data_IF_652148052710
#
_entry.id   IF_652148052710
#
_cell.length_a   1.000
_cell.length_b   1.000
_cell.length_c   1.000
_cell.angle_alpha   90.00
_cell.angle_beta   90.00
_cell.angle_gamma   90.00
#
_symmetry.space_group_name_H-M   'P 1'
#
loop_
_entity.id
_entity.type
_entity.pdbx_description
1 polymer ?
#
# COMPACT_ATOMS: atom_id res chain seq x y z
N UNK A 1 -18.76 -9.40 8.51
CA UNK A 1 -17.47 -9.73 7.79
C UNK A 1 -16.09 -10.42 7.79
N UNK A 2 -16.61 -11.36 7.28
CA UNK A 2 -15.27 -12.53 7.17
C UNK A 2 -13.82 -12.06 6.87
N UNK A 3 -12.71 -11.78 7.67
CA UNK A 3 -11.47 -11.77 7.65
C UNK A 3 -10.65 -12.44 6.43
N UNK A 4 -9.70 -11.81 5.44
CA UNK A 4 -9.73 -12.54 4.55
C UNK A 4 -8.04 -13.45 5.09
N UNK A 5 -8.46 -14.62 5.01
CA UNK A 5 -7.87 -15.62 4.89
C UNK A 5 -6.28 -15.74 4.31
N UNK A 6 -5.47 -15.84 5.33
CA UNK A 6 -3.73 -15.80 4.57
C UNK A 6 -3.44 -17.35 4.70
N UNK A 7 -3.00 -17.95 3.89
CA UNK A 7 -2.65 -19.71 3.66
C UNK A 7 -1.23 -19.29 2.96
N UNK A 8 -0.62 -21.05 2.52
CA UNK A 8 0.37 -20.74 1.95
C UNK A 8 1.29 -19.91 2.26
N UNK A 9 1.58 -19.47 3.77
CA UNK A 9 3.00 -18.74 3.49
C UNK A 9 4.02 -19.57 3.92
N UNK A 10 5.26 -18.74 3.08
CA UNK A 10 6.20 -19.07 3.39
C UNK A 10 7.35 -17.97 3.28
N UNK A 11 8.56 -18.04 4.42
CA UNK A 11 9.74 -17.20 4.07
C UNK A 11 10.83 -17.40 3.55
N UNK A 12 11.64 -17.11 2.72
CA UNK A 12 12.63 -17.55 2.26
C UNK A 12 14.20 -15.79 2.43
N UNK A 13 15.21 -16.52 2.20
CA UNK A 13 16.13 -15.86 1.90
C UNK A 13 17.09 -16.32 0.97
N UNK A 14 17.65 -14.83 0.42
CA UNK A 14 19.21 -15.51 -0.26
C UNK A 14 19.96 -15.47 0.72
N UNK A 15 21.63 -15.86 0.11
CA UNK A 15 22.75 -15.51 0.64
C UNK A 15 23.01 -14.74 0.94
N UNK A 16 23.60 -14.01 2.61
CA UNK A 16 24.10 -12.92 2.57
C UNK A 16 24.98 -12.05 1.71
N UNK A 17 25.39 -10.95 1.09
CA UNK A 17 25.57 -10.49 0.21
C UNK A 17 27.22 -10.03 0.50
N UNK A 18 28.29 -9.41 -0.03
CA UNK A 18 29.49 -9.00 0.31
C UNK A 18 29.66 -8.00 1.69
N UNK A 19 28.61 -7.81 1.89
CA UNK A 19 28.38 -6.53 3.02
C UNK A 19 27.93 -7.59 4.23
N UNK A 20 27.53 -8.80 4.25
CA UNK A 20 26.66 -9.67 4.86
C UNK A 20 24.80 -8.82 5.21
N UNK A 21 24.54 -8.64 4.08
CA UNK A 21 23.21 -8.38 4.00
C UNK A 21 22.32 -9.02 3.30
N UNK A 22 21.30 -9.39 4.26
CA UNK A 22 20.10 -10.42 3.96
C UNK A 22 19.15 -9.83 3.17
N UNK A 23 18.40 -10.35 2.14
CA UNK A 23 17.74 -10.11 1.57
C UNK A 23 15.92 -11.35 1.74
N UNK A 24 14.82 -11.09 2.54
CA UNK A 24 13.88 -11.76 2.47
C UNK A 24 12.61 -11.65 1.43
N UNK A 25 12.20 -13.05 1.22
CA UNK A 25 11.37 -13.13 0.43
C UNK A 25 10.36 -13.77 1.14
N UNK A 26 9.01 -13.32 1.07
CA UNK A 26 7.84 -13.54 1.71
C UNK A 26 6.72 -14.14 0.38
N UNK A 27 6.18 -15.43 0.49
CA UNK A 27 5.21 -15.87 -0.43
C UNK A 27 3.79 -15.77 0.67
N UNK A 28 2.97 -15.49 -0.01
CA UNK A 28 1.78 -16.10 0.60
C UNK A 28 0.11 -15.94 -0.27
N UNK A 29 -0.48 -16.64 0.26
CA UNK A 29 -1.79 -16.76 -0.81
C UNK A 29 -2.65 -15.56 -0.09
N UNK A 30 -3.22 -14.88 -0.69
CA UNK A 30 -5.11 -14.21 0.23
C UNK A 30 -5.96 -14.20 -0.64
N UNK A 31 -6.89 -14.97 -0.20
CA UNK A 31 -8.35 -14.86 -0.25
C UNK A 31 -8.93 -13.76 -0.47
N UNK A 32 -9.76 -12.95 -1.45
CA UNK A 32 -10.70 -12.04 -1.34
C UNK A 32 -11.87 -12.43 -0.82
N UNK A 33 -12.47 -12.18 0.35
CA UNK A 33 -13.73 -12.91 0.66
C UNK A 33 -14.70 -12.04 0.24
N UNK A 34 -14.41 -10.61 -0.25
CA UNK A 34 -15.34 -9.59 -0.42
C UNK A 34 -16.32 -9.75 -1.87
N UNK A 35 -17.37 -9.10 -1.51
CA UNK A 35 -18.12 -9.07 -3.22
C UNK A 35 -17.33 -8.21 -4.00
N UNK A 36 -16.27 -7.65 -3.90
CA UNK A 36 -16.09 -6.33 -4.35
C UNK A 36 -14.38 -6.82 -4.80
N UNK A 37 -14.16 -6.40 -6.10
CA UNK A 37 -12.46 -6.52 -6.83
C UNK A 37 -11.60 -5.86 -5.20
N UNK A 38 -10.32 -6.03 -5.11
CA UNK A 38 -8.96 -5.21 -4.80
C UNK A 38 -8.40 -5.02 -5.52
N UNK A 39 -7.93 -4.03 -5.17
CA UNK A 39 -7.08 -3.42 -6.57
C UNK A 39 -5.72 -2.34 -5.81
N UNK A 40 -5.49 -2.61 -4.32
CA UNK A 40 -4.32 -1.98 -3.96
C UNK A 40 -4.66 -3.37 -2.97
N UNK A 41 -2.98 -3.71 -2.40
CA UNK A 41 -2.94 -4.26 -1.22
C UNK A 41 -1.81 -3.84 -0.30
N UNK A 42 -2.23 -3.45 0.93
CA UNK A 42 -1.28 -3.06 1.68
C UNK A 42 -0.70 -3.48 2.42
N UNK A 43 0.83 -3.72 2.92
CA UNK A 43 1.00 -4.67 3.77
C UNK A 43 1.99 -4.41 4.60
N UNK A 44 2.77 -5.25 6.01
CA UNK A 44 3.47 -4.82 6.80
C UNK A 44 4.16 -5.94 7.46
N UNK A 45 5.34 -5.80 7.58
CA UNK A 45 6.07 -7.22 7.64
C UNK A 45 7.11 -6.67 9.12
N UNK A 46 7.05 -7.13 9.75
CA UNK A 46 7.84 -7.38 11.20
C UNK A 46 8.65 -8.64 11.10
N UNK A 47 10.47 -8.59 11.49
CA UNK A 47 11.22 -9.99 11.11
C UNK A 47 11.56 -9.43 12.48
N UNK A 48 11.90 -10.94 13.30
CA UNK A 48 12.41 -11.33 14.34
C UNK A 48 13.45 -11.90 14.36
N UNK A 49 14.32 -11.69 15.44
CA UNK A 49 15.52 -13.24 15.74
C UNK A 49 15.16 -14.30 15.99
N UNK A 50 15.91 -15.41 16.64
CA UNK A 50 15.70 -16.66 17.03
C UNK A 50 15.13 -16.12 18.84
N UNK A 51 15.34 -15.24 19.38
CA UNK A 51 14.88 -15.04 20.73
C UNK A 51 12.95 -14.39 20.57
N UNK A 52 13.01 -14.00 19.30
CA UNK A 52 11.76 -13.70 19.07
C UNK A 52 12.28 -11.82 19.03
N UNK A 53 12.96 -11.46 19.18
CA UNK A 53 13.78 -9.95 18.95
C UNK A 53 13.08 -9.42 17.97
N UNK A 54 12.45 -8.21 18.06
CA UNK A 54 12.21 -7.52 16.59
C UNK A 54 13.41 -6.96 16.12
N UNK A 55 13.66 -7.23 14.76
CA UNK A 55 15.27 -6.35 14.10
C UNK A 55 14.81 -6.21 12.43
N UNK A 56 13.94 -6.10 12.21
CA UNK A 56 13.83 -5.15 11.23
C UNK A 56 11.99 -4.63 10.90
N UNK A 57 11.37 -4.13 9.94
CA UNK A 57 9.99 -3.09 10.16
C UNK A 57 10.19 -3.13 8.41
N UNK A 58 9.19 -3.93 7.74
CA UNK A 58 8.90 -3.18 6.17
C UNK A 58 7.90 -2.52 6.19
N UNK A 59 7.40 -1.60 4.94
CA UNK A 59 5.75 -1.31 5.04
C UNK A 59 5.82 -1.15 3.29
N UNK A 60 4.99 -1.84 2.79
CA UNK A 60 4.62 -1.60 1.17
C UNK A 60 3.14 -2.32 0.55
N UNK A 61 3.21 -1.14 -0.41
CA UNK A 61 2.09 -1.59 -1.22
C UNK A 61 1.91 -2.08 -2.90
N UNK A 62 1.02 -2.76 -2.95
CA UNK A 62 1.21 -3.60 -4.22
C UNK A 62 -0.23 -3.09 -5.13
N UNK A 63 -0.18 -2.25 -6.66
CA UNK A 63 -1.74 -2.88 -7.12
C UNK A 63 -1.53 -4.18 -7.92
N UNK A 64 -2.15 -4.87 -6.99
CA UNK A 64 -2.53 -6.09 -7.58
C UNK A 64 -4.38 -6.35 -7.49
N UNK A 65 -4.89 -6.83 -8.55
CA UNK A 65 -6.14 -6.92 -8.96
C UNK A 65 -6.54 -8.05 -8.72
N UNK A 66 -7.38 -8.15 -7.22
CA UNK A 66 -8.48 -9.12 -7.38
C UNK A 66 -9.62 -9.25 -7.60
N UNK A 67 -10.55 -10.46 -8.47
CA UNK A 67 -12.11 -10.20 -8.34
C UNK A 67 -12.48 -10.76 -7.20
N UNK A 68 -13.72 -10.75 -7.65
CA UNK A 68 -14.54 -11.17 -6.05
C UNK A 68 -13.91 -12.64 -6.67
N UNK A 69 -14.12 -13.01 -4.83
CA UNK A 69 -14.17 -14.21 -4.44
C UNK A 69 -12.51 -15.14 -5.28
N UNK A 70 -11.76 -14.40 -6.01
CA UNK A 70 -10.49 -14.77 -6.26
C UNK A 70 -9.12 -14.90 -5.34
N UNK A 71 -8.92 -16.03 -5.58
CA UNK A 71 -7.14 -16.18 -4.89
C UNK A 71 -6.42 -15.48 -5.22
N UNK A 72 -5.64 -14.69 -4.59
CA UNK A 72 -4.31 -13.89 -4.87
C UNK A 72 -3.38 -14.60 -4.35
N UNK A 73 -1.75 -14.75 -5.66
CA UNK A 73 -0.53 -15.31 -4.56
C UNK A 73 0.26 -14.12 -4.90
N UNK A 74 0.28 -13.71 -3.58
CA UNK A 74 1.47 -12.17 -3.19
C UNK A 74 2.97 -13.04 -2.84
N UNK A 75 3.74 -12.42 -3.57
CA UNK A 75 4.98 -12.71 -3.52
C UNK A 75 6.18 -11.11 -3.62
N UNK A 76 6.23 -10.67 -2.27
CA UNK A 76 6.72 -9.62 -1.77
C UNK A 76 7.91 -9.63 -1.75
N UNK A 77 8.99 -8.61 -1.40
CA UNK A 77 9.83 -8.50 -1.03
C UNK A 77 9.70 -7.60 0.07
N UNK A 78 10.06 -8.79 1.32
CA UNK A 78 9.93 -8.37 2.37
C UNK A 78 10.84 -7.01 3.25
N UNK A 79 12.06 -6.97 2.76
CA UNK A 79 13.04 -6.29 3.34
C UNK A 79 14.18 -6.71 3.41
N UNK A 80 15.45 -5.28 3.46
CA UNK A 80 17.04 -6.03 3.47
C UNK A 80 17.19 -5.32 5.11
N UNK A 81 18.23 -6.33 5.92
CA UNK A 81 18.94 -6.13 7.23
C UNK A 81 20.14 -7.04 7.11
N UNK A 82 21.03 -6.60 8.02
CA UNK A 82 22.47 -7.02 7.97
C UNK A 82 21.80 -8.34 8.84
N UNK A 83 22.99 -9.10 8.70
CA UNK A 83 22.89 -10.58 8.87
C UNK A 83 23.59 -10.55 10.93
N UNK A 84 24.04 -9.82 10.93
CA UNK A 84 24.67 -9.47 12.44
C UNK A 84 23.61 -9.01 13.20
N UNK A 85 22.31 -8.42 12.93
CA UNK A 85 21.06 -8.28 13.74
C UNK A 85 20.33 -9.69 14.33
N UNK A 86 20.35 -10.55 13.26
CA UNK A 86 19.79 -11.78 13.15
C UNK A 86 20.77 -13.10 13.89
N UNK A 87 22.11 -12.76 14.42
CA UNK A 87 23.05 -13.50 15.18
C UNK A 87 23.50 -14.31 14.17
N UNK A 88 23.96 -13.94 12.45
CA UNK A 88 24.25 -14.83 11.86
C UNK A 88 23.49 -16.28 11.49
N UNK A 89 22.49 -16.12 12.15
CA UNK A 89 21.33 -16.75 12.13
C UNK A 89 20.02 -16.83 10.80
N UNK A 90 20.12 -16.51 10.00
CA UNK A 90 19.65 -15.82 8.86
C UNK A 90 18.09 -16.98 8.10
N UNK A 91 18.21 -18.65 9.06
CA UNK A 91 17.43 -19.53 8.68
C UNK A 91 16.51 -19.72 9.88
N UNK A 92 17.01 -19.03 11.36
CA UNK A 92 15.93 -19.18 12.43
C UNK A 92 15.11 -17.45 12.55
N UNK A 93 14.98 -16.42 11.65
CA UNK A 93 14.18 -15.85 11.50
C UNK A 93 12.56 -15.75 11.18
N UNK A 94 11.91 -15.44 11.81
CA UNK A 94 10.46 -15.42 11.43
C UNK A 94 10.19 -13.80 11.81
N UNK A 95 8.75 -14.01 10.87
CA UNK A 95 7.91 -12.98 10.34
C UNK A 95 6.45 -13.03 10.61
N UNK A 96 6.18 -11.46 10.94
CA UNK A 96 4.93 -11.64 11.25
C UNK A 96 4.33 -10.53 10.34
N UNK A 97 3.07 -10.83 9.47
CA UNK A 97 2.92 -9.90 8.22
C UNK A 97 1.41 -9.39 8.50
N UNK A 98 1.16 -8.55 8.62
CA UNK A 98 -0.47 -8.04 8.33
C UNK A 98 -0.26 -7.36 6.92
N UNK A 99 -1.22 -7.98 6.30
CA UNK A 99 -1.92 -7.47 4.63
C UNK A 99 -3.54 -7.53 4.90
N UNK A 100 -4.08 -5.47 4.20
CA UNK A 100 -5.10 -4.94 4.33
C UNK A 100 -5.29 -4.93 2.54
N UNK A 101 -6.47 -5.20 2.29
CA UNK A 101 -6.38 -6.03 1.36
C UNK A 101 -8.30 -4.23 0.86
N UNK A 102 -7.51 -3.87 -0.05
CA UNK A 102 -7.92 -2.47 -0.24
C UNK A 102 -8.52 -2.00 -1.78
N UNK A 103 -9.60 -1.84 -1.66
CA UNK A 103 -10.31 -0.84 -2.91
C UNK A 103 -9.99 0.57 -3.07
N UNK A 104 -9.95 0.94 -4.73
CA UNK A 104 -10.06 2.54 -4.76
C UNK A 104 -11.29 2.79 -5.06
N UNK A 105 -11.95 3.50 -4.52
CA UNK A 105 -13.43 4.21 -4.43
C UNK A 105 -13.08 5.86 -5.22
N UNK A 106 -13.29 6.07 -6.41
CA UNK A 106 -13.46 6.80 -7.11
C UNK A 106 -14.16 7.82 -6.58
N UNK A 107 -14.31 8.95 -6.10
CA UNK A 107 -15.89 9.74 -5.68
C UNK A 107 -15.44 10.81 -6.99
N UNK A 108 -16.53 10.88 -7.36
CA UNK A 108 -16.74 12.15 -8.73
C UNK A 108 -17.22 13.41 -7.45
N UNK A 109 -15.67 14.24 -7.55
CA UNK A 109 -16.33 15.41 -6.80
C UNK A 109 -17.63 16.44 -7.49
N UNK A 110 -18.40 16.99 -6.67
CA UNK A 110 -19.41 17.77 -7.63
C UNK A 110 -18.31 18.56 -8.42
N UNK A 111 -18.66 19.17 -9.68
CA UNK A 111 -17.80 19.95 -10.57
C UNK A 111 -17.31 21.10 -10.00
N UNK A 112 -15.99 20.93 -9.83
CA UNK A 112 -15.20 22.21 -8.97
C UNK A 112 -16.06 23.68 -10.17
N UNK A 113 -16.37 24.23 -9.41
CA UNK A 113 -16.54 25.98 -9.55
C UNK A 113 -14.79 26.43 -10.28
N UNK A 114 -14.64 25.86 -10.76
CA UNK A 114 -12.95 26.93 -11.31
C UNK A 114 -13.61 28.72 -11.36
N UNK A 115 -13.26 29.04 -10.90
CA UNK A 115 -13.22 30.79 -11.25
C UNK A 115 -11.80 31.12 -12.39
N UNK A 116 -13.00 31.91 -13.16
CA UNK A 116 -11.63 32.54 -14.24
C UNK A 116 -10.52 33.47 -13.70
N UNK A 117 -10.47 33.63 -12.34
CA UNK A 117 -9.20 34.07 -11.94
C UNK A 117 -8.40 33.28 -11.92
N UNK A 118 -6.83 33.82 -12.46
CA UNK A 118 -5.56 33.10 -12.73
C UNK A 118 -4.85 33.08 -11.14
N UNK A 119 -4.40 31.87 -11.07
CA UNK A 119 -3.70 31.68 -9.48
C UNK A 119 -4.24 31.96 -8.08
N UNK A 120 -5.75 31.46 -8.29
CA UNK A 120 -6.12 30.74 -7.25
C UNK A 120 -6.09 29.32 -7.02
N UNK A 121 -6.09 29.24 -5.88
CA UNK A 121 -6.28 27.95 -5.08
C UNK A 121 -7.32 27.46 -4.68
N UNK A 122 -8.32 26.57 -5.56
CA UNK A 122 -9.88 25.78 -5.21
C UNK A 122 -9.64 25.09 -4.26
N UNK A 123 -10.06 25.38 -3.18
CA UNK A 123 -10.15 24.06 -2.19
C UNK A 123 -11.71 23.82 -2.15
N UNK A 124 -11.81 22.44 -2.19
CA UNK A 124 -13.18 22.64 -2.10
C UNK A 124 -13.62 21.39 -0.29
N UNK A 125 -13.49 21.86 0.75
CA UNK A 125 -13.50 20.64 1.80
C UNK A 125 -14.56 20.19 2.19
N UNK A 126 -14.83 18.78 1.64
CA UNK A 126 -16.44 18.49 1.88
C UNK A 126 -16.34 17.71 3.37
N UNK A 127 -16.95 18.06 4.30
CA UNK A 127 -16.68 17.75 5.89
C UNK A 127 -17.97 16.08 5.95
N UNK A 128 -18.88 15.90 4.83
CA UNK A 128 -19.74 15.36 5.03
C UNK A 128 -19.82 13.78 4.24
N UNK A 129 -18.74 13.23 3.72
CA UNK A 129 -18.75 11.94 3.59
C UNK A 129 -19.43 11.01 4.37
N UNK A 130 -20.15 10.06 4.09
CA UNK A 130 -20.67 9.43 5.52
C UNK A 130 -18.91 8.40 5.95
N UNK A 131 -19.13 8.62 7.30
CA UNK A 131 -17.97 7.24 7.70
C UNK A 131 -18.48 6.08 7.32
N UNK A 132 -17.39 5.21 7.23
CA UNK A 132 -17.97 3.67 7.07
C UNK A 132 -17.04 3.13 5.84
N UNK A 133 -16.00 1.69 6.15
CA UNK A 133 -15.59 0.56 7.20
C UNK A 133 -15.14 -0.31 6.58
N UNK A 134 -14.25 -0.48 7.39
CA UNK A 134 -12.45 -1.36 6.71
C UNK A 134 -11.87 -0.94 6.08
N UNK A 135 -11.06 -1.89 5.11
CA UNK A 135 -10.06 -1.89 4.56
C UNK A 135 -9.57 -0.81 2.91
N UNK A 136 -10.79 0.32 3.50
CA UNK A 136 -10.61 1.30 2.50
C UNK A 136 -9.27 2.89 2.53
N UNK A 137 -8.46 2.86 1.41
CA UNK A 137 -7.81 4.50 1.86
C UNK A 137 -8.30 5.12 1.05
N UNK A 138 -8.60 6.08 1.70
CA UNK A 138 -9.59 7.34 1.16
C UNK A 138 -8.77 8.77 1.34
N UNK A 139 -8.74 9.11 -0.10
CA UNK A 139 -8.32 10.15 -0.76
C UNK A 139 -9.43 11.49 -0.40
N UNK A 140 -8.58 12.31 0.66
CA UNK A 140 -10.09 13.11 1.20
C UNK A 140 -9.54 14.73 0.75
N UNK A 141 -8.59 14.84 0.00
CA UNK A 141 -8.14 16.01 -0.66
C UNK A 141 -7.44 16.00 -2.15
N UNK A 142 -8.00 16.76 -3.08
CA UNK A 142 -7.50 17.27 -4.53
C UNK A 142 -7.63 18.42 -4.51
N UNK A 143 -5.88 19.07 -4.60
CA UNK A 143 -5.71 19.92 -4.45
C UNK A 143 -5.57 21.08 -6.17
N UNK A 144 -6.22 21.12 -6.59
CA UNK A 144 -5.77 21.52 -8.05
C UNK A 144 -5.41 22.73 -8.47
N UNK A 145 -4.49 23.27 -9.05
CA UNK A 145 -3.83 25.09 -9.66
C UNK A 145 -4.06 25.02 -11.23
N UNK A 146 -4.55 26.29 -11.18
CA UNK A 146 -5.39 27.09 -12.24
C UNK A 146 -3.85 27.72 -12.78
N UNK A 147 -3.21 27.69 -13.79
CA UNK A 147 -1.93 28.32 -14.56
C UNK A 147 -2.60 29.47 -14.54
N UNK A 148 -1.74 30.44 -15.01
CA UNK A 148 -1.68 31.86 -15.81
C UNK A 148 -2.10 31.52 -17.38
N UNK A 149 -3.15 32.23 -17.95
CA UNK A 149 -3.50 32.18 -19.35
C UNK A 149 -1.85 31.96 -20.05
N UNK A 150 -2.21 30.75 -21.16
CA UNK A 150 -0.74 31.05 -21.71
C UNK A 150 -0.74 32.21 -22.71
N UNK A 151 0.24 32.26 -23.71
CA UNK A 151 0.48 33.39 -25.02
C UNK A 151 -1.19 33.58 -26.16
N UNK A 152 -2.09 32.16 -25.89
CA UNK A 152 -3.13 32.08 -26.53
C UNK A 152 -4.20 32.23 -25.71
N UNK A 153 -4.05 33.25 -24.40
CA UNK A 153 -5.22 32.58 -23.23
C UNK A 153 -5.84 31.17 -22.77
N UNK A 154 -5.54 30.22 -23.31
CA UNK A 154 -5.53 28.58 -22.83
C UNK A 154 -4.89 28.59 -20.97
N UNK A 155 -5.78 27.79 -20.34
CA UNK A 155 -5.66 27.67 -19.06
C UNK A 155 -5.60 26.26 -18.43
N UNK A 156 -4.45 25.94 -17.71
CA UNK A 156 -4.14 24.81 -17.52
C UNK A 156 -4.66 24.13 -16.11
N UNK A 157 -5.38 22.77 -16.04
CA UNK A 157 -5.83 22.32 -14.36
C UNK A 157 -4.37 21.34 -14.30
N UNK A 158 -3.72 21.84 -13.55
CA UNK A 158 -2.73 21.09 -12.67
C UNK A 158 -3.34 20.34 -11.55
N UNK A 159 -2.68 19.26 -11.19
CA UNK A 159 -3.28 18.29 -10.48
C UNK A 159 -2.51 17.34 -9.15
#
# INVERSE_FOLDING_TARGET
MESPVISDFSLTHDRPDAEGSLNYKIRLQVDNPTESAVELLWHRTVFYDSDGMPVSCSEDSSEDYLSKGEKGHLSFYAGYFNEGLVKFQPDDVSASVFVALCRAEVFEYPMLQISDTPNQNVKQDKTGFPDVVGDSLKTSKFTAWVSSPDDDGEVYLNT
#
